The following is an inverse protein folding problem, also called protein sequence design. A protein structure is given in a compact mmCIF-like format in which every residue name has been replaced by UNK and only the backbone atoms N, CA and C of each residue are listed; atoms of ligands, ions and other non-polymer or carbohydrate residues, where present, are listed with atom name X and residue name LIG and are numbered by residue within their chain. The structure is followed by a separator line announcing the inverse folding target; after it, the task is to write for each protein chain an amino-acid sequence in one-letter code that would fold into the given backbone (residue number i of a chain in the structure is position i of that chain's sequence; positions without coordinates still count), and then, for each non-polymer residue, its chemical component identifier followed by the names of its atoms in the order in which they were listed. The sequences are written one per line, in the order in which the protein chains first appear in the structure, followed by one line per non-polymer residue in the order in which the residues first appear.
data_IF_571041874742
#
_entry.id   IF_571041874742
#
_cell.length_a   1.000
_cell.length_b   1.000
_cell.length_c   1.000
_cell.angle_alpha   90.00
_cell.angle_beta   90.00
_cell.angle_gamma   90.00
#
_symmetry.space_group_name_H-M   'P 1'
#
loop_
_entity.id
_entity.type
_entity.pdbx_description
1 polymer ?
#
# COMPACT_ATOMS: atom_id res chain seq x y z
N UNK A 1 -10.12 -17.76 26.44
CA UNK A 1 -11.34 -18.06 25.48
C UNK A 1 -9.76 -18.24 24.43
N UNK A 2 -9.28 -19.65 24.50
CA UNK A 2 -8.10 -19.91 23.60
C UNK A 2 -9.32 -21.21 22.83
N UNK A 3 -9.82 -21.21 21.48
CA UNK A 3 -10.57 -22.31 20.74
C UNK A 3 -9.67 -22.89 20.27
N UNK A 4 -9.63 -24.04 20.87
CA UNK A 4 -8.73 -24.97 20.46
C UNK A 4 -9.09 -25.44 19.07
N UNK A 5 -9.53 -24.83 18.36
CA UNK A 5 -9.89 -24.86 16.61
C UNK A 5 -8.99 -24.13 15.85
N UNK A 6 -8.93 -23.54 16.29
CA UNK A 6 -8.13 -22.07 15.62
C UNK A 6 -6.53 -22.00 16.05
N UNK A 7 -6.02 -22.81 15.46
CA UNK A 7 -4.52 -23.00 15.33
C UNK A 7 -3.78 -22.46 14.56
N UNK A 8 -3.66 -21.03 14.35
CA UNK A 8 -3.73 -20.08 12.89
C UNK A 8 -2.23 -19.28 13.67
N UNK A 9 -1.43 -19.32 12.78
CA UNK A 9 -0.06 -18.99 12.74
C UNK A 9 -0.46 -16.90 12.91
N UNK A 10 0.61 -15.97 12.80
CA UNK A 10 0.23 -14.84 12.79
C UNK A 10 -0.48 -14.30 11.77
N UNK A 11 0.08 -14.68 10.64
CA UNK A 11 -0.85 -13.79 9.73
C UNK A 11 -1.87 -14.73 9.72
N UNK A 12 -2.65 -16.14 9.48
CA UNK A 12 -3.46 -16.68 9.18
C UNK A 12 -4.71 -16.55 10.30
N UNK A 13 -4.10 -15.69 11.76
CA UNK A 13 -4.67 -14.99 12.51
C UNK A 13 -4.88 -13.94 12.27
N UNK A 14 -4.16 -12.94 11.36
CA UNK A 14 -4.79 -11.64 10.62
C UNK A 14 -5.58 -11.75 9.88
N UNK A 15 -5.82 -12.84 8.68
CA UNK A 15 -6.53 -12.55 7.81
C UNK A 15 -7.60 -12.94 8.13
N UNK A 16 -8.23 -13.94 9.81
CA UNK A 16 -9.56 -14.21 10.21
C UNK A 16 -9.97 -13.01 10.80
N UNK A 17 -9.25 -12.63 11.87
CA UNK A 17 -9.98 -11.09 12.25
C UNK A 17 -9.95 -9.91 11.37
N UNK A 18 -9.95 -9.73 9.93
CA UNK A 18 -10.32 -8.99 8.73
C UNK A 18 -11.33 -9.78 8.49
N UNK A 19 -11.37 -10.84 8.19
CA UNK A 19 -12.68 -11.59 7.82
C UNK A 19 -13.89 -11.21 8.94
N UNK A 20 -13.47 -11.33 10.28
CA UNK A 20 -14.54 -11.41 11.16
C UNK A 20 -15.02 -10.05 11.53
N UNK A 21 -13.76 -9.28 10.93
CA UNK A 21 -14.58 -7.99 11.16
C UNK A 21 -15.66 -7.65 10.03
N UNK A 22 -14.93 -7.94 8.93
CA UNK A 22 -16.00 -7.59 7.47
C UNK A 22 -17.15 -7.95 7.75
N UNK A 23 -17.24 -9.59 8.61
CA UNK A 23 -18.75 -9.77 8.87
C UNK A 23 -19.58 -9.39 9.61
N UNK A 24 -18.34 -8.65 10.40
CA UNK A 24 -19.12 -7.86 12.04
C UNK A 24 -19.59 -6.19 11.80
N UNK A 25 -19.68 -5.56 10.97
CA UNK A 25 -19.49 -4.33 10.57
C UNK A 25 -20.16 -3.13 11.64
N UNK A 26 -21.35 -3.94 12.02
CA UNK A 26 -22.28 -2.77 12.83
C UNK A 26 -21.98 -2.06 13.63
N UNK A 27 -21.37 -2.70 14.63
CA UNK A 27 -20.55 -1.84 15.54
C UNK A 27 -19.59 -0.57 15.26
N UNK A 28 -18.98 -1.10 14.25
CA UNK A 28 -17.82 0.00 13.54
C UNK A 28 -18.78 0.89 12.63
N UNK A 29 -20.03 1.04 12.02
CA UNK A 29 -20.70 1.82 11.46
C UNK A 29 -21.39 2.77 12.22
N UNK A 30 -22.21 2.10 13.36
CA UNK A 30 -22.69 2.85 14.63
C UNK A 30 -21.57 4.19 15.07
N UNK A 31 -20.32 3.73 15.39
CA UNK A 31 -19.59 4.39 15.95
C UNK A 31 -19.17 5.08 14.99
N UNK A 32 -18.61 4.94 13.65
CA UNK A 32 -18.70 6.16 12.33
C UNK A 32 -19.53 7.02 12.00
N UNK A 33 -20.80 6.87 12.49
CA UNK A 33 -22.05 7.67 12.21
C UNK A 33 -22.22 8.71 13.09
N UNK A 34 -21.96 8.69 14.31
CA UNK A 34 -21.75 9.67 15.23
C UNK A 34 -21.51 11.07 15.01
N UNK A 35 -21.26 11.30 13.85
CA UNK A 35 -19.93 12.95 13.51
C UNK A 35 -20.39 13.26 12.17
N UNK A 36 -20.92 14.13 12.16
CA UNK A 36 -21.08 14.90 10.76
C UNK A 36 -19.84 15.67 10.16
N UNK A 37 -19.26 15.04 8.86
CA UNK A 37 -17.93 15.84 8.47
C UNK A 37 -16.89 15.81 8.89
N UNK A 38 -16.84 14.72 9.71
CA UNK A 38 -15.58 14.03 10.21
C UNK A 38 -14.51 13.45 9.60
N UNK A 39 -13.36 13.34 9.32
CA UNK A 39 -12.49 12.57 8.81
C UNK A 39 -11.90 11.55 9.69
N UNK A 40 -11.71 10.31 8.69
CA UNK A 40 -11.64 9.01 9.61
C UNK A 40 -10.30 8.48 9.01
N UNK A 41 -8.96 8.45 9.69
CA UNK A 41 -7.48 7.70 9.34
C UNK A 41 -7.80 6.37 9.92
N UNK A 42 -7.81 5.16 9.32
CA UNK A 42 -7.26 3.88 9.24
C UNK A 42 -5.72 3.65 9.06
N UNK A 43 -5.66 3.02 10.61
CA UNK A 43 -4.37 2.37 10.00
C UNK A 43 -4.40 0.93 10.03
N UNK A 44 -3.87 0.55 8.95
CA UNK A 44 -4.31 -1.11 8.03
C UNK A 44 -3.50 -1.87 8.31
N UNK A 45 -3.39 -3.24 8.24
CA UNK A 45 -2.62 -4.31 8.52
C UNK A 45 -1.22 -3.75 7.32
N UNK A 46 0.09 -4.39 7.56
CA UNK A 46 0.54 -4.29 6.89
C UNK A 46 1.18 -5.23 5.74
N UNK A 47 0.43 -6.05 5.80
CA UNK A 47 0.28 -7.27 4.92
C UNK A 47 -0.10 -7.35 3.22
N UNK A 48 0.70 -7.24 2.48
CA UNK A 48 0.38 -6.58 1.57
C UNK A 48 -0.73 -7.62 0.41
N UNK A 49 -0.92 -9.19 1.47
CA UNK A 49 -1.91 -10.08 0.66
C UNK A 49 -3.35 -9.59 1.20
N UNK A 50 -3.20 -8.67 2.14
CA UNK A 50 -5.15 -8.07 2.28
C UNK A 50 -5.36 -6.88 0.95
N UNK A 51 -4.41 -6.64 0.71
CA UNK A 51 -4.38 -5.63 -0.35
C UNK A 51 -4.31 -6.16 -1.94
N UNK A 52 -4.20 -7.20 -2.39
CA UNK A 52 -3.53 -7.48 -3.53
C UNK A 52 -4.67 -8.58 -3.84
N UNK A 53 -5.04 -9.71 -3.57
CA UNK A 53 -5.54 -11.27 -3.90
C UNK A 53 -7.13 -11.35 -2.79
N UNK A 54 -7.05 -11.00 -1.51
CA UNK A 54 -7.86 -11.09 -0.55
C UNK A 54 -9.08 -10.01 -0.76
N UNK A 55 -10.31 -10.13 -1.23
CA UNK A 55 -11.30 -9.55 -1.38
C UNK A 55 -11.56 -8.44 -0.14
N UNK A 56 -11.23 -8.97 1.18
CA UNK A 56 -11.34 -8.06 2.28
C UNK A 56 -11.39 -6.79 2.33
N UNK A 57 -10.59 -5.94 2.24
CA UNK A 57 -10.54 -4.34 1.63
C UNK A 57 -11.17 -4.07 0.64
N UNK A 58 -11.28 -4.32 -0.45
CA UNK A 58 -12.52 -3.82 -1.05
C UNK A 58 -13.68 -4.18 -0.55
N UNK A 59 -14.21 -5.41 0.55
CA UNK A 59 -15.32 -5.01 0.69
C UNK A 59 -15.80 -4.15 2.17
N UNK A 60 -14.25 -3.56 2.75
CA UNK A 60 -14.94 -2.61 3.34
C UNK A 60 -14.54 -1.12 3.00
N UNK A 61 -14.06 -1.18 1.72
CA UNK A 61 -14.37 0.16 1.14
C UNK A 61 -16.07 -0.03 0.38
N UNK A 62 -16.54 -0.62 0.43
CA UNK A 62 -17.60 -0.93 -0.65
C UNK A 62 -18.69 -0.71 0.71
N UNK A 63 -18.67 -1.16 1.85
CA UNK A 63 -19.32 -0.60 3.25
C UNK A 63 -19.51 0.81 3.52
N UNK A 64 -18.14 1.27 3.68
CA UNK A 64 -17.79 2.91 3.60
C UNK A 64 -18.50 3.77 2.74
N UNK A 65 -18.22 3.08 1.48
CA UNK A 65 -19.08 3.80 0.27
C UNK A 65 -20.86 3.88 0.59
N UNK A 66 -21.42 2.67 1.12
CA UNK A 66 -22.74 2.48 1.71
C UNK A 66 -22.90 3.28 2.83
N UNK A 67 -22.19 3.62 3.48
CA UNK A 67 -22.61 4.63 4.48
C UNK A 67 -21.94 5.91 4.15
N UNK A 68 -21.97 6.20 3.03
CA UNK A 68 -21.95 7.57 2.38
C UNK A 68 -20.65 8.23 2.61
N UNK A 69 -19.42 7.28 2.99
CA UNK A 69 -18.23 8.10 2.78
C UNK A 69 -17.40 8.41 1.80
N UNK A 70 -16.11 8.82 1.60
CA UNK A 70 -15.24 9.58 0.31
C UNK A 70 -14.48 8.19 0.77
N UNK A 71 -14.21 7.72 0.37
CA UNK A 71 -13.12 6.10 0.67
C UNK A 71 -11.74 7.05 -0.32
N UNK A 72 -10.63 6.99 0.39
CA UNK A 72 -9.37 7.18 -0.45
C UNK A 72 -8.17 6.34 0.22
N UNK A 73 -7.18 5.88 -0.87
CA UNK A 73 -6.47 4.71 0.07
C UNK A 73 -5.43 5.97 0.01
N UNK A 74 -4.08 5.54 0.68
CA UNK A 74 -3.00 6.09 0.39
C UNK A 74 -2.33 4.68 0.18
N UNK A 75 -1.39 4.84 -0.43
CA UNK A 75 -0.33 3.69 -0.82
C UNK A 75 1.56 4.47 0.11
N UNK A 76 1.83 3.52 0.98
CA UNK A 76 2.85 4.22 1.55
C UNK A 76 4.42 3.46 1.15
N UNK A 77 5.09 3.88 0.37
CA UNK A 77 6.39 3.02 0.15
C UNK A 77 7.83 3.93 0.55
N UNK A 78 8.03 2.68 1.33
CA UNK A 78 9.72 3.24 2.07
C UNK A 78 10.58 3.75 0.78
N UNK A 79 11.06 5.14 0.89
CA UNK A 79 12.02 5.24 -0.22
C UNK A 79 13.40 4.43 -0.29
N UNK A 80 13.92 3.84 0.93
CA UNK A 80 14.79 2.81 0.90
C UNK A 80 14.69 1.83 0.17
N UNK A 81 13.59 1.40 -0.22
CA UNK A 81 13.32 0.23 -1.28
C UNK A 81 12.94 0.74 -2.56
N UNK A 82 13.15 1.95 -2.91
CA UNK A 82 13.15 2.40 -4.55
C UNK A 82 14.53 3.00 -5.02
N UNK A 83 15.55 2.88 -4.12
CA UNK A 83 16.93 3.54 -4.52
C UNK A 83 17.59 2.99 -6.02
N UNK A 84 16.70 1.81 -6.26
CA UNK A 84 17.46 0.80 -7.57
C UNK A 84 16.19 0.90 -8.10
N UNK A 85 16.52 1.22 -9.92
CA UNK A 85 15.49 1.85 -11.18
C UNK A 85 14.46 -0.02 -10.80
N UNK A 86 14.88 -0.87 -10.82
CA UNK A 86 14.35 -2.41 -10.57
C UNK A 86 13.69 -2.08 -9.48
N UNK A 87 13.90 -1.57 -8.13
CA UNK A 87 12.80 -1.90 -7.68
C UNK A 87 12.19 -0.80 -7.41
N UNK A 88 12.06 0.13 -7.99
CA UNK A 88 11.12 1.80 -7.91
C UNK A 88 10.41 1.01 -9.01
N UNK A 89 10.16 0.49 -10.01
CA UNK A 89 9.51 -0.09 -11.24
C UNK A 89 9.00 -0.95 -10.47
N UNK A 90 9.34 -1.95 -10.16
CA UNK A 90 8.54 -3.57 -8.82
C UNK A 90 7.74 -2.39 -7.87
N UNK A 91 8.10 -1.46 -7.10
CA UNK A 91 7.17 -0.45 -6.70
C UNK A 91 5.86 -0.12 -6.72
N UNK A 92 6.28 0.39 -7.91
CA UNK A 92 5.39 1.18 -8.43
C UNK A 92 4.08 0.04 -9.42
N UNK A 93 4.28 -1.12 -9.73
CA UNK A 93 3.57 -2.21 -10.28
C UNK A 93 3.10 -2.71 -8.90
N UNK A 94 3.54 -2.97 -7.67
CA UNK A 94 2.71 -2.91 -6.64
C UNK A 94 2.08 -2.47 -6.23
N UNK A 95 2.07 -1.15 -6.36
CA UNK A 95 1.35 0.15 -6.06
C UNK A 95 -0.13 -0.11 -6.94
N UNK A 96 0.02 0.00 -8.59
CA UNK A 96 -0.94 -0.20 -9.20
C UNK A 96 -1.71 -0.96 -9.19
N UNK A 97 -1.16 -2.79 -8.82
CA UNK A 97 -1.58 -3.83 -8.52
C UNK A 97 -2.54 -3.54 -7.43
N UNK A 98 -2.48 -3.03 -6.02
CA UNK A 98 -3.42 -2.56 -5.12
C UNK A 98 -4.82 -1.40 -5.48
N UNK A 99 -4.11 -0.65 -6.41
CA UNK A 99 -5.11 -0.02 -6.82
C UNK A 99 -6.15 -0.45 -7.37
N UNK A 100 -5.81 -1.29 -8.56
CA UNK A 100 -7.03 -2.11 -9.35
C UNK A 100 -7.89 -3.02 -8.28
N UNK A 101 -7.31 -3.45 -7.18
CA UNK A 101 -8.00 -4.81 -6.18
C UNK A 101 -8.79 -4.08 -4.94
N UNK A 102 -8.43 -2.79 -4.69
CA UNK A 102 -9.43 -2.07 -4.09
C UNK A 102 -10.39 -0.95 -4.99
N UNK A 103 -9.81 -0.80 -6.17
CA UNK A 103 -10.76 0.34 -6.70
C UNK A 103 -11.04 1.46 -5.86
N UNK A 104 -10.04 2.07 -5.55
CA UNK A 104 -10.15 3.68 -4.70
C UNK A 104 -9.68 4.66 -5.56
N UNK A 105 -9.85 6.11 -5.57
CA UNK A 105 -8.53 6.57 -5.12
C UNK A 105 -7.56 6.95 -4.51
N UNK A 106 -6.59 6.43 -5.27
CA UNK A 106 -5.04 6.17 -4.53
C UNK A 106 -4.26 7.25 -4.31
N UNK A 107 -3.87 7.88 -3.58
CA UNK A 107 -2.09 8.29 -4.02
C UNK A 107 -1.05 7.60 -2.68
N UNK A 108 -0.12 7.71 -4.20
CA UNK A 108 1.14 6.86 -3.56
C UNK A 108 1.86 7.86 -3.01
N UNK A 109 2.70 7.46 -1.52
CA UNK A 109 3.83 8.49 -0.87
C UNK A 109 4.73 7.63 -0.91
N UNK A 110 5.95 8.11 -1.19
CA UNK A 110 7.09 8.33 -0.28
C UNK A 110 7.46 8.78 0.43
N UNK A 111 7.51 7.68 1.58
CA UNK A 111 7.75 7.54 2.91
C UNK A 111 9.39 7.53 3.45
N UNK A 112 9.45 8.58 4.48
CA UNK A 112 11.22 8.31 5.12
C UNK A 112 11.96 9.78 4.14
N UNK A 113 11.95 10.29 3.53
CA UNK A 113 12.66 10.98 2.34
C UNK A 113 13.40 11.72 3.23
N UNK A 114 13.26 12.16 4.71
CA UNK A 114 14.60 12.90 5.94
C UNK A 114 15.43 11.98 5.83
N UNK A 115 15.31 10.86 5.55
CA UNK A 115 16.33 10.06 6.16
C UNK A 115 17.52 10.07 5.03
N UNK A 116 17.01 9.87 3.55
CA UNK A 116 17.95 9.62 2.61
C UNK A 116 19.07 11.05 2.78
N UNK A 117 20.06 10.54 2.06
CA UNK A 117 21.13 11.45 1.72
C UNK A 117 20.85 12.85 0.57
N UNK A 118 21.12 14.08 0.52
CA UNK A 118 20.50 14.68 -0.73
C UNK A 118 20.81 13.92 -2.11
N UNK A 119 22.10 13.26 -2.09
CA UNK A 119 22.14 12.62 -3.60
C UNK A 119 21.26 11.45 -3.66
N UNK A 120 20.54 10.66 -2.90
CA UNK A 120 19.61 9.83 -3.03
C UNK A 120 18.06 10.42 -2.98
N UNK A 121 17.84 11.84 -2.76
CA UNK A 121 16.87 12.64 -2.87
C UNK A 121 16.28 13.11 -4.06
N UNK A 122 17.63 13.54 -5.16
CA UNK A 122 17.91 13.95 -6.04
C UNK A 122 17.49 12.72 -6.94
N UNK A 123 17.74 11.59 -6.79
CA UNK A 123 17.81 10.55 -7.24
C UNK A 123 16.38 9.98 -7.97
N UNK A 124 15.57 9.57 -6.65
CA UNK A 124 14.42 9.66 -6.24
C UNK A 124 13.23 10.75 -7.06
N UNK A 125 13.63 11.98 -7.30
CA UNK A 125 13.06 12.90 -7.75
C UNK A 125 13.40 12.46 -9.17
N UNK A 126 14.34 12.42 -9.53
CA UNK A 126 14.96 11.69 -11.31
C UNK A 126 14.12 10.86 -11.25
N UNK A 127 13.61 9.78 -10.77
CA UNK A 127 13.19 8.52 -11.03
C UNK A 127 11.71 9.18 -10.99
N UNK A 128 10.74 10.34 -10.59
CA UNK A 128 9.45 10.42 -10.61
C UNK A 128 9.26 11.10 -12.16
N UNK A 129 10.42 12.08 -12.52
CA UNK A 129 10.49 12.84 -13.39
C UNK A 129 11.06 12.39 -15.22
N UNK A 130 11.48 11.25 -14.39
CA UNK A 130 11.77 10.42 -16.29
C UNK A 130 10.95 9.45 -16.44
N UNK A 131 10.67 9.05 -17.44
CA UNK A 131 10.30 7.77 -18.41
C UNK A 131 10.94 6.76 -17.95
N UNK A 132 10.19 5.72 -17.87
CA UNK A 132 10.76 4.34 -17.28
C UNK A 132 11.77 3.57 -18.31
N UNK A 133 12.00 4.08 -19.83
CA UNK A 133 12.96 3.81 -20.29
C UNK A 133 14.71 4.02 -19.90
N UNK A 134 14.60 5.54 -19.96
CA UNK A 134 15.39 6.08 -19.04
C UNK A 134 16.21 5.83 -17.73
N UNK A 135 15.32 5.44 -16.75
CA UNK A 135 15.41 5.17 -15.59
C UNK A 135 16.08 3.67 -15.79
N UNK A 136 15.60 2.53 -16.92
CA UNK A 136 16.52 1.34 -16.95
C UNK A 136 17.96 1.68 -17.44
N UNK A 137 18.20 2.37 -18.65
CA UNK A 137 19.38 2.80 -19.35
C UNK A 137 20.15 3.20 -18.56
N UNK A 138 20.08 4.50 -17.40
CA UNK A 138 20.95 5.05 -16.19
C UNK A 138 21.44 3.99 -15.54
N UNK A 139 20.70 3.30 -15.25
CA UNK A 139 21.48 2.19 -14.12
C UNK A 139 22.64 1.06 -15.00
N UNK A 140 22.58 1.04 -16.62
CA UNK A 140 23.60 0.12 -17.29
C UNK A 140 24.85 0.93 -17.41
N UNK A 141 25.47 2.07 -17.11
CA UNK A 141 27.17 2.34 -16.86
C UNK A 141 27.55 1.50 -15.53
N UNK A 142 27.83 0.13 -15.95
CA UNK A 142 28.23 -0.49 -15.42
C UNK A 142 30.10 -0.57 -15.98
N UNK A 143 30.85 -0.89 -15.31
CA UNK A 143 31.94 -0.65 -15.30
C UNK A 143 32.78 -2.08 -16.47
N UNK A 144 31.50 -3.05 -16.30
CA UNK A 144 31.70 -3.53 -17.46
C UNK A 144 31.30 -3.49 -19.24
N UNK A 145 30.81 -2.75 -19.12
CA UNK A 145 30.09 -1.78 -20.69
C UNK A 145 31.91 -1.08 -21.18
N UNK A 146 32.61 -0.79 -20.39
CA UNK A 146 33.60 0.35 -21.28
C UNK A 146 34.46 -1.02 -21.43
N UNK A 147 34.55 -1.75 -21.85
CA UNK A 147 35.93 -3.27 -21.99
C UNK A 147 35.05 -3.78 -23.37
N UNK A 148 34.60 -3.68 -24.27
CA UNK A 148 34.96 -4.20 -25.90
C UNK A 148 34.42 -3.77 -27.44
#
# INVERSE_FOLDING_TARGET
MEDEELALGPNGALVFCMEYLVQNMEWLHDELCEGEDDYFIFDCPGQIELYSHLPIMRQLVDAFRAWDFNVCSVFLIDTHFVLEAEKFIAGALTALSAMIAIETPCVNVLTKMDLLSERNKALVDDFLETDTRSIVEHDTTHLWNERH
#
